data_IF_097228118710
#
_entry.id   IF_097228118710
#
_cell.length_a   1.000
_cell.length_b   1.000
_cell.length_c   1.000
_cell.angle_alpha   90.00
_cell.angle_beta   90.00
_cell.angle_gamma   90.00
#
_symmetry.space_group_name_H-M   'P 1'
#
loop_
_entity.id
_entity.type
_entity.pdbx_description
1 polymer ?
#
# COMPACT_ATOMS: atom_id res chain seq x y z
N UNK A 1 9.00 25.01 -16.70
CA UNK A 1 9.69 25.17 -17.90
C UNK A 1 9.25 25.89 -18.21
N UNK A 2 9.96 26.88 -18.95
CA UNK A 2 8.89 27.94 -19.66
C UNK A 2 8.66 27.33 -21.50
N UNK A 3 7.13 27.30 -21.68
CA UNK A 3 6.97 27.10 -22.95
C UNK A 3 7.45 28.08 -24.19
N UNK A 4 8.16 28.35 -25.10
CA UNK A 4 8.28 29.14 -26.21
C UNK A 4 8.07 28.35 -27.22
N UNK A 5 8.16 29.34 -28.26
CA UNK A 5 7.85 29.04 -29.30
C UNK A 5 8.90 30.32 -30.58
N UNK A 6 8.84 29.96 -31.33
CA UNK A 6 9.66 30.76 -32.04
C UNK A 6 8.80 31.36 -33.57
N UNK A 7 9.03 33.08 -32.94
CA UNK A 7 7.63 33.65 -34.07
C UNK A 7 8.61 34.58 -34.59
N UNK A 8 8.62 34.59 -36.18
CA UNK A 8 9.11 35.72 -36.95
C UNK A 8 10.82 35.72 -36.41
N UNK A 9 11.82 35.21 -35.97
CA UNK A 9 13.04 34.67 -35.69
C UNK A 9 13.22 35.34 -34.01
N UNK A 10 12.21 35.88 -33.30
CA UNK A 10 12.32 35.81 -31.95
C UNK A 10 11.41 34.83 -31.01
N UNK A 11 11.77 34.47 -29.68
CA UNK A 11 11.47 33.73 -28.82
C UNK A 11 10.28 34.30 -28.16
N UNK A 12 9.12 33.99 -28.34
CA UNK A 12 7.81 34.19 -27.84
C UNK A 12 7.33 33.12 -26.49
N UNK A 13 6.90 33.59 -25.68
CA UNK A 13 6.64 33.09 -24.12
C UNK A 13 4.88 32.23 -24.80
N UNK A 14 5.05 31.30 -25.05
CA UNK A 14 3.83 30.23 -24.65
C UNK A 14 3.09 29.48 -23.81
N UNK A 15 1.94 29.42 -23.64
CA UNK A 15 1.46 28.49 -22.78
C UNK A 15 1.22 27.17 -22.75
N UNK A 16 1.25 26.33 -21.60
CA UNK A 16 1.06 24.71 -21.90
C UNK A 16 -0.04 24.92 -20.88
N UNK A 17 -0.87 23.41 -21.09
CA UNK A 17 -1.64 22.98 -20.09
C UNK A 17 -0.50 22.02 -19.35
N UNK A 18 -0.12 22.23 -18.54
CA UNK A 18 0.75 21.26 -17.33
C UNK A 18 0.06 20.30 -16.46
N UNK A 19 -0.80 20.30 -15.87
CA UNK A 19 -1.69 19.48 -15.45
C UNK A 19 -3.54 19.84 -15.51
N UNK A 20 -4.27 18.85 -15.50
CA UNK A 20 -5.95 18.71 -15.61
C UNK A 20 -6.46 19.17 -14.06
N UNK A 21 -7.18 20.21 -13.79
CA UNK A 21 -8.18 20.24 -12.43
C UNK A 21 -9.06 19.16 -12.29
N UNK A 22 -9.24 18.35 -11.19
CA UNK A 22 -10.60 17.69 -11.57
C UNK A 22 -11.74 18.66 -10.55
N UNK A 23 -12.94 18.80 -10.69
CA UNK A 23 -13.30 19.88 -9.58
C UNK A 23 -14.71 18.92 -9.05
N UNK A 24 -14.42 17.68 -9.09
CA UNK A 24 -15.17 16.51 -8.70
C UNK A 24 -14.87 15.96 -7.23
N UNK A 25 -13.50 16.75 -6.67
CA UNK A 25 -12.27 16.40 -5.96
C UNK A 25 -13.27 16.60 -4.45
N UNK A 26 -12.97 15.41 -3.82
CA UNK A 26 -13.66 15.23 -2.50
C UNK A 26 -12.95 14.67 -1.48
N UNK A 27 -13.24 14.96 0.08
CA UNK A 27 -12.24 14.69 1.27
C UNK A 27 -12.19 12.99 1.06
N UNK A 28 -11.09 12.72 1.17
CA UNK A 28 -11.13 10.97 1.75
C UNK A 28 -11.84 11.18 2.98
N UNK A 29 -12.60 9.68 3.38
CA UNK A 29 -13.17 9.45 4.70
C UNK A 29 -12.64 8.38 5.42
N UNK A 30 -11.90 8.30 6.51
CA UNK A 30 -11.67 7.29 7.03
C UNK A 30 -12.60 7.06 8.66
N UNK A 31 -13.27 5.87 8.39
CA UNK A 31 -14.14 5.31 9.49
C UNK A 31 -13.12 4.25 10.57
N UNK A 32 -13.01 4.12 11.91
CA UNK A 32 -12.15 3.15 12.31
C UNK A 32 -13.03 2.48 13.67
N UNK A 33 -13.31 1.45 13.67
CA UNK A 33 -13.47 1.12 15.12
C UNK A 33 -12.16 -0.01 15.46
N UNK A 34 -12.22 0.28 17.08
CA UNK A 34 -11.20 -0.47 17.94
C UNK A 34 -11.72 -1.15 18.90
N UNK A 35 -11.14 -2.26 19.71
CA UNK A 35 -11.95 -2.90 20.54
C UNK A 35 -10.78 -3.30 21.33
N UNK A 36 -10.66 -2.86 22.64
CA UNK A 36 -9.41 -3.32 23.38
C UNK A 36 -10.09 -4.03 24.45
N UNK A 37 -9.21 -4.69 25.53
CA UNK A 37 -9.39 -5.50 25.99
C UNK A 37 -7.82 -5.16 27.63
N UNK A 38 -7.52 -3.83 28.52
CA UNK A 38 -6.93 -4.49 29.45
C UNK A 38 -6.94 -5.03 31.25
N UNK A 39 -5.98 -6.15 30.52
CA UNK A 39 -6.18 -7.32 31.88
C UNK A 39 -4.88 -6.96 33.23
N UNK A 40 -5.13 -6.73 34.22
CA UNK A 40 -3.98 -7.06 35.47
C UNK A 40 -4.23 -8.68 36.26
N UNK A 41 -2.62 -8.81 36.43
CA UNK A 41 -3.19 -10.21 37.13
C UNK A 41 -2.22 -9.86 38.00
N UNK A 42 -2.00 -10.79 39.14
CA UNK A 42 -1.16 -10.67 40.56
C UNK A 42 -0.97 -9.70 40.68
N UNK A 43 -1.96 -8.66 41.04
CA UNK A 43 -1.73 -7.42 41.71
C UNK A 43 -0.83 -6.54 40.92
N UNK A 44 -1.17 -6.44 39.48
CA UNK A 44 -0.92 -5.99 38.44
C UNK A 44 0.66 -6.30 37.88
N UNK A 45 0.78 -7.08 38.51
CA UNK A 45 2.39 -7.92 37.89
C UNK A 45 2.22 -8.38 36.61
N UNK A 46 1.38 -8.27 35.84
CA UNK A 46 1.03 -8.85 34.83
C UNK A 46 -0.03 -8.41 34.11
N UNK A 47 0.78 -7.59 33.30
CA UNK A 47 -0.12 -6.65 32.34
C UNK A 47 -0.20 -7.19 31.29
N UNK A 48 -1.59 -7.80 30.46
CA UNK A 48 -2.07 -8.16 29.21
C UNK A 48 -3.35 -6.49 28.48
N UNK A 49 -2.87 -6.14 27.56
CA UNK A 49 -3.56 -5.16 26.65
C UNK A 49 -3.56 -6.43 25.34
N UNK A 50 -4.61 -5.76 25.10
CA UNK A 50 -4.92 -6.58 23.45
C UNK A 50 -6.49 -5.41 22.91
N UNK A 51 -5.98 -5.64 21.61
CA UNK A 51 -6.47 -4.37 20.99
C UNK A 51 -6.48 -5.16 19.03
N UNK A 52 -8.17 -5.01 19.00
CA UNK A 52 -8.09 -5.12 17.66
C UNK A 52 -8.93 -4.25 16.97
N UNK A 53 -8.14 -4.23 15.54
CA UNK A 53 -8.89 -2.65 15.18
C UNK A 53 -9.60 -3.22 13.44
N UNK A 54 -10.48 -2.50 13.14
CA UNK A 54 -10.57 -2.36 11.45
C UNK A 54 -11.03 -0.64 11.21
N UNK A 55 -10.47 -0.38 10.11
CA UNK A 55 -10.13 1.19 9.46
C UNK A 55 -10.36 0.89 7.74
N UNK A 56 -11.27 1.72 7.62
CA UNK A 56 -12.11 1.94 6.39
C UNK A 56 -11.92 2.98 6.06
N UNK A 57 -10.74 3.59 4.81
CA UNK A 57 -10.28 4.63 4.08
C UNK A 57 -11.08 4.47 2.44
N UNK A 58 -12.21 5.58 2.13
CA UNK A 58 -12.82 5.85 1.52
C UNK A 58 -12.12 6.88 0.64
N UNK A 59 -13.03 7.00 -0.88
CA UNK A 59 -12.24 8.68 -1.61
C UNK A 59 -11.13 8.97 -1.60
N UNK A 60 -10.39 7.71 -1.67
CA UNK A 60 -8.64 7.77 -1.79
C UNK A 60 -8.15 8.74 -3.18
N UNK A 61 -7.61 9.67 -2.64
CA UNK A 61 -7.17 9.98 -4.00
C UNK A 61 -5.86 9.50 -4.44
N UNK A 62 -5.99 9.29 -5.51
CA UNK A 62 -4.87 8.82 -6.56
C UNK A 62 -4.71 9.67 -7.75
N UNK A 63 -3.46 9.44 -8.89
CA UNK A 63 -3.44 10.11 -9.71
C UNK A 63 -3.06 8.86 -10.65
N UNK A 64 -4.45 8.41 -11.43
CA UNK A 64 -4.72 7.49 -12.25
C UNK A 64 -3.57 7.96 -13.58
N UNK A 65 -2.96 6.79 -14.00
CA UNK A 65 -2.27 6.96 -15.32
C UNK A 65 -2.90 7.40 -16.49
N UNK A 66 -3.02 7.92 -16.94
CA UNK A 66 -3.08 8.36 -18.76
C UNK A 66 -2.32 8.46 -19.74
N UNK A 67 -2.56 8.21 -20.67
CA UNK A 67 -2.00 8.16 -22.13
C UNK A 67 -0.71 9.25 -21.84
N UNK A 68 0.38 9.15 -22.05
CA UNK A 68 1.28 10.26 -22.50
C UNK A 68 1.42 11.00 -23.56
N UNK A 69 0.36 10.54 -24.24
CA UNK A 69 -0.05 10.97 -25.52
C UNK A 69 -0.73 12.32 -25.21
N UNK A 70 -1.85 12.81 -24.01
CA UNK A 70 -2.30 13.99 -23.48
C UNK A 70 -1.45 15.37 -23.71
N UNK A 71 -0.26 14.70 -22.98
CA UNK A 71 0.64 15.98 -23.04
C UNK A 71 0.82 17.01 -21.34
N UNK A 72 -0.08 16.31 -20.53
CA UNK A 72 -0.13 17.06 -19.05
C UNK A 72 -0.16 15.85 -17.95
N UNK A 73 0.07 16.11 -16.82
CA UNK A 73 0.08 15.14 -15.64
C UNK A 73 -1.50 14.87 -15.41
N UNK A 74 -1.71 13.89 -15.22
CA UNK A 74 -3.03 13.34 -14.81
C UNK A 74 -3.68 14.18 -13.40
N UNK A 75 -4.92 14.33 -13.88
CA UNK A 75 -5.45 14.89 -12.31
C UNK A 75 -5.54 13.97 -11.24
N UNK A 76 -5.80 14.70 -10.05
CA UNK A 76 -6.03 13.26 -8.97
C UNK A 76 -7.63 13.19 -8.59
N UNK A 77 -7.87 12.12 -8.71
CA UNK A 77 -9.27 11.80 -8.09
C UNK A 77 -9.73 10.67 -7.55
N UNK A 78 -11.17 10.71 -6.66
CA UNK A 78 -11.28 9.73 -5.74
C UNK A 78 -11.65 8.27 -6.28
N UNK A 79 -10.63 6.99 -6.72
CA UNK A 79 -10.54 6.14 -7.05
C UNK A 79 -10.44 5.02 -6.29
N UNK A 80 -9.86 5.32 -4.83
CA UNK A 80 -9.78 4.04 -4.35
C UNK A 80 -10.20 3.80 -2.94
N UNK A 81 -10.88 2.88 -2.45
CA UNK A 81 -11.09 2.41 -1.04
C UNK A 81 -10.13 1.51 -0.13
N UNK A 82 -9.89 1.68 0.83
CA UNK A 82 -8.74 0.57 1.43
C UNK A 82 -9.52 0.11 2.56
N UNK A 83 -9.44 -1.16 3.34
CA UNK A 83 -9.38 -1.88 4.37
C UNK A 83 -8.32 -1.84 5.01
N UNK A 84 -8.08 -1.74 6.60
CA UNK A 84 -6.57 -2.07 6.82
C UNK A 84 -7.37 -2.68 8.21
N UNK A 85 -7.07 -4.32 8.66
CA UNK A 85 -7.88 -4.82 9.82
C UNK A 85 -6.43 -5.41 10.59
N UNK A 86 -6.50 -5.57 11.84
CA UNK A 86 -5.45 -5.97 12.78
C UNK A 86 -5.42 -6.36 14.33
N UNK A 87 -4.84 -6.79 14.63
CA UNK A 87 -4.58 -7.00 15.96
C UNK A 87 -3.60 -6.67 17.00
N UNK A 88 -3.10 -6.47 17.92
CA UNK A 88 -2.46 -5.96 18.85
C UNK A 88 -1.58 -6.31 19.94
N UNK A 89 -1.18 -7.10 20.84
CA UNK A 89 -1.18 -7.82 22.02
C UNK A 89 -0.22 -7.59 22.91
N UNK A 90 0.12 -6.85 23.86
CA UNK A 90 1.34 -6.75 24.58
C UNK A 90 0.75 -7.43 25.95
N UNK A 91 1.85 -7.74 26.49
CA UNK A 91 2.17 -8.48 28.08
C UNK A 91 3.46 -7.78 28.31
N UNK A 92 3.09 -7.58 29.95
CA UNK A 92 4.24 -6.22 30.51
C UNK A 92 4.23 -7.42 31.90
N UNK A 93 5.52 -7.89 32.39
CA UNK A 93 5.44 -8.20 33.38
C UNK A 93 6.63 -7.35 34.55
N UNK A 94 5.98 -7.19 35.74
CA UNK A 94 6.65 -6.28 37.07
C UNK A 94 7.15 -6.96 37.31
N UNK A 95 8.66 -7.72 38.02
CA UNK A 95 9.29 -8.51 39.04
C UNK A 95 9.09 -7.72 39.94
N UNK A 96 8.62 -7.83 41.32
CA UNK A 96 9.07 -6.79 42.28
C UNK A 96 9.81 -8.04 43.33
N UNK A 97 11.12 -7.21 44.04
CA UNK A 97 12.09 -7.70 44.92
C UNK A 97 11.05 -8.21 46.10
N UNK A 98 11.52 -9.73 46.39
CA UNK A 98 11.29 -10.13 47.69
C UNK A 98 11.81 -9.54 49.14
N UNK A 99 12.55 -8.30 48.85
CA UNK A 99 12.63 -7.55 50.13
C UNK A 99 13.18 -5.51 49.91
N UNK A 100 13.26 -5.11 50.23
CA UNK A 100 13.53 -3.66 50.60
C UNK A 100 14.69 -3.40 49.72
N UNK A 101 15.57 -4.29 49.69
CA UNK A 101 16.67 -4.10 48.53
C UNK A 101 16.95 -4.74 47.20
N UNK A 102 15.33 -5.58 47.00
CA UNK A 102 15.98 -6.27 45.87
C UNK A 102 15.89 -5.61 44.46
N UNK A 103 16.26 -6.48 43.39
CA UNK A 103 16.41 -6.13 42.08
C UNK A 103 14.84 -5.66 41.78
N UNK A 104 14.74 -4.74 41.30
CA UNK A 104 13.39 -4.41 40.44
C UNK A 104 13.83 -4.53 38.59
N UNK A 105 12.58 -5.12 38.11
CA UNK A 105 12.87 -5.62 36.73
C UNK A 105 11.57 -5.44 36.29
N UNK A 106 11.54 -5.29 34.72
CA UNK A 106 10.55 -5.30 33.68
C UNK A 106 10.79 -5.95 32.44
N UNK A 107 9.76 -6.59 31.63
CA UNK A 107 10.21 -7.78 30.75
C UNK A 107 8.24 -7.41 29.77
N UNK A 108 8.46 -6.94 28.65
CA UNK A 108 7.50 -6.53 28.10
C UNK A 108 7.67 -7.20 26.41
N UNK A 109 6.34 -7.42 26.07
CA UNK A 109 6.52 -8.37 25.16
C UNK A 109 5.11 -7.56 23.97
N UNK A 110 5.48 -7.46 22.57
CA UNK A 110 4.45 -6.91 21.88
C UNK A 110 4.35 -7.85 20.94
N UNK A 111 3.18 -7.96 20.24
CA UNK A 111 2.99 -8.87 19.04
C UNK A 111 1.84 -7.80 18.13
N UNK A 112 2.20 -7.70 16.79
CA UNK A 112 0.72 -7.25 16.30
C UNK A 112 0.53 -7.95 14.50
N UNK A 113 0.02 -8.24 14.15
CA UNK A 113 -0.37 -8.17 12.74
C UNK A 113 -1.13 -7.94 11.84
N UNK A 114 -1.16 -7.29 10.79
CA UNK A 114 -1.94 -5.71 9.90
C UNK A 114 -2.30 -6.23 8.84
N UNK A 115 -3.23 -6.65 8.17
CA UNK A 115 -4.10 -7.27 7.01
C UNK A 115 -4.13 -5.89 6.36
N UNK A 116 -3.96 -5.47 5.48
CA UNK A 116 -4.13 -4.24 4.14
C UNK A 116 -4.91 -4.63 2.80
N UNK A 117 -5.95 -4.58 2.51
CA UNK A 117 -6.76 -4.90 1.46
C UNK A 117 -7.13 -3.64 0.91
N UNK A 118 -7.32 -3.49 -0.66
CA UNK A 118 -7.80 -2.75 -1.75
C UNK A 118 -9.46 -3.09 -2.08
N UNK A 119 -10.45 -2.88 -1.16
CA UNK A 119 -11.98 -3.17 -1.22
C UNK A 119 -11.78 -2.37 -2.77
N UNK A 120 -12.09 -1.10 -3.40
CA UNK A 120 -12.71 -0.97 -4.69
C UNK A 120 -11.26 0.17 -5.26
N UNK A 121 -11.29 -0.02 -6.67
CA UNK A 121 -10.61 0.70 -7.60
C UNK A 121 -11.38 1.36 -8.53
N UNK A 122 -12.85 1.80 -7.97
CA UNK A 122 -14.17 2.77 -8.65
C UNK A 122 -13.97 2.16 -10.25
N UNK A 123 -13.69 1.41 -10.42
CA UNK A 123 -14.00 0.49 -11.93
C UNK A 123 -12.89 0.71 -12.91
N UNK A 124 -11.52 1.48 -12.24
CA UNK A 124 -10.37 1.81 -13.06
C UNK A 124 -9.51 0.41 -13.88
N UNK A 125 -9.59 -0.49 -12.94
CA UNK A 125 -9.68 -1.66 -13.07
C UNK A 125 -7.56 -2.16 -11.99
N UNK A 126 -6.78 -3.28 -12.24
CA UNK A 126 -5.97 -2.88 -12.11
C UNK A 126 -4.47 -2.05 -12.47
N UNK A 127 -3.75 -1.19 -11.81
CA UNK A 127 -2.62 -0.30 -12.23
C UNK A 127 -1.63 -0.29 -11.70
N UNK A 128 -0.21 -0.06 -12.48
CA UNK A 128 0.71 -0.39 -11.88
C UNK A 128 1.50 1.09 -11.54
N UNK A 129 1.61 1.45 -10.58
CA UNK A 129 1.57 2.79 -9.46
C UNK A 129 3.18 2.59 -10.49
N UNK A 130 4.16 1.74 -10.19
CA UNK A 130 5.68 1.64 -10.54
C UNK A 130 6.03 0.12 -11.26
N UNK A 131 7.06 0.26 -11.40
CA UNK A 131 7.56 -1.05 -12.27
C UNK A 131 7.25 -2.27 -11.66
N UNK A 132 7.27 -2.41 -10.11
CA UNK A 132 7.33 -3.38 -9.74
C UNK A 132 6.13 -3.65 -8.66
N UNK A 133 5.13 -2.93 -8.55
CA UNK A 133 3.87 -3.30 -7.71
C UNK A 133 2.93 -2.76 -8.59
N UNK A 134 1.52 -3.50 -8.22
CA UNK A 134 0.44 -3.49 -8.95
C UNK A 134 -0.43 -3.03 -7.53
N UNK A 135 -1.31 -2.47 -7.73
CA UNK A 135 -2.71 -2.23 -7.14
C UNK A 135 -4.11 -2.80 -7.93
N UNK A 136 -4.85 -4.11 -7.18
CA UNK A 136 -5.30 -4.95 -7.55
C UNK A 136 -6.56 -5.15 -6.79
N UNK A 137 -7.70 -5.21 -6.92
CA UNK A 137 -9.18 -5.11 -5.92
C UNK A 137 -8.81 -6.44 -5.24
N UNK A 138 -8.95 -6.30 -3.76
CA UNK A 138 -8.89 -7.71 -2.82
C UNK A 138 -7.40 -8.41 -2.35
N UNK A 139 -6.53 -7.48 -2.92
CA UNK A 139 -4.33 -7.59 -2.97
C UNK A 139 -4.45 -6.63 -1.81
N UNK A 140 -3.05 -6.39 -1.31
CA UNK A 140 -2.67 -5.53 -0.30
C UNK A 140 -2.23 -4.38 -1.03
N UNK A 141 -1.75 -3.30 -0.74
CA UNK A 141 -1.28 -2.37 -1.03
C UNK A 141 -0.40 -2.59 -1.38
N UNK A 142 0.26 -2.15 -2.84
CA UNK A 142 1.65 -2.64 -2.60
C UNK A 142 1.87 -3.94 -3.10
N UNK A 143 1.38 -4.55 -3.30
CA UNK A 143 1.20 -5.99 -3.30
C UNK A 143 2.75 -6.25 -5.02
N UNK A 144 3.55 -6.68 -4.57
CA UNK A 144 4.74 -7.10 -5.78
C UNK A 144 4.37 -7.32 -6.48
N UNK A 145 4.52 -7.16 -7.85
CA UNK A 145 4.57 -7.80 -9.41
C UNK A 145 5.92 -8.35 -9.97
N UNK A 146 5.62 -9.63 -10.16
CA UNK A 146 6.99 -10.53 -10.57
C UNK A 146 6.91 -11.25 -11.65
N UNK A 147 7.71 -12.26 -12.04
CA UNK A 147 7.42 -13.28 -13.54
C UNK A 147 8.13 -14.26 -12.21
N UNK A 148 7.33 -15.42 -11.97
CA UNK A 148 7.65 -16.36 -11.68
C UNK A 148 8.29 -17.48 -12.43
N UNK A 149 9.23 -17.75 -11.71
CA UNK A 149 10.51 -18.68 -12.76
C UNK A 149 9.89 -19.75 -12.55
N UNK A 150 10.09 -20.46 -13.62
CA UNK A 150 9.46 -22.35 -13.41
C UNK A 150 10.80 -22.83 -12.90
N UNK A 151 11.97 -22.13 -12.68
CA UNK A 151 12.97 -23.13 -12.57
C UNK A 151 14.11 -22.84 -13.64
N UNK A 152 15.29 -23.93 -13.54
CA UNK A 152 16.10 -24.26 -14.53
C UNK A 152 15.97 -25.20 -15.33
N UNK A 153 16.09 -25.30 -16.47
CA UNK A 153 15.96 -26.69 -17.57
C UNK A 153 17.12 -27.48 -16.71
N UNK A 154 17.34 -28.97 -16.99
CA UNK A 154 18.57 -29.38 -16.34
C UNK A 154 18.48 -30.57 -17.08
N UNK A 155 17.16 -31.25 -18.12
CA UNK A 155 17.32 -31.53 -19.23
C UNK A 155 16.69 -31.56 -20.69
N UNK A 156 17.30 -31.94 -21.63
CA UNK A 156 16.92 -31.91 -22.86
C UNK A 156 15.14 -32.12 -22.96
N UNK A 157 14.84 -33.25 -22.33
CA UNK A 157 13.16 -33.25 -22.55
C UNK A 157 12.60 -31.96 -21.44
N UNK A 158 13.06 -31.14 -20.59
CA UNK A 158 12.57 -30.21 -20.11
C UNK A 158 12.02 -29.07 -21.09
N UNK A 159 13.73 -29.08 -21.56
CA UNK A 159 13.42 -27.98 -23.00
C UNK A 159 12.40 -28.42 -23.85
N UNK A 160 12.38 -29.78 -24.62
CA UNK A 160 11.34 -30.22 -25.16
C UNK A 160 10.20 -29.97 -24.84
N UNK A 161 9.57 -30.11 -24.40
CA UNK A 161 8.24 -29.76 -23.41
C UNK A 161 7.86 -28.42 -22.82
N UNK A 162 9.31 -27.25 -23.02
CA UNK A 162 8.69 -26.56 -22.81
C UNK A 162 7.72 -25.11 -23.95
N UNK A 163 6.32 -24.78 -23.56
CA UNK A 163 6.22 -24.02 -24.84
C UNK A 163 6.65 -23.06 -25.36
N UNK A 164 7.13 -22.87 -26.57
CA UNK A 164 8.20 -22.06 -27.37
C UNK A 164 7.55 -20.91 -27.66
N UNK A 165 6.36 -20.29 -26.95
CA UNK A 165 4.94 -19.34 -27.18
C UNK A 165 5.77 -18.13 -26.16
N UNK A 166 6.87 -17.97 -25.37
CA UNK A 166 6.77 -16.75 -24.27
C UNK A 166 6.78 -15.47 -24.70
N UNK A 167 7.62 -15.03 -26.29
CA UNK A 167 7.75 -14.16 -26.71
C UNK A 167 6.69 -14.15 -28.31
N UNK A 168 6.29 -12.93 -27.97
CA UNK A 168 5.55 -13.00 -29.31
C UNK A 168 6.54 -12.22 -30.17
N UNK A 169 6.12 -13.03 -31.93
CA UNK A 169 6.80 -12.72 -32.20
C UNK A 169 6.57 -11.61 -33.14
N UNK A 170 7.33 -10.50 -32.59
CA UNK A 170 7.18 -8.98 -33.29
C UNK A 170 7.00 -8.75 -34.80
N UNK A 171 6.17 -9.01 -35.59
CA UNK A 171 6.10 -9.02 -36.97
C UNK A 171 5.84 -7.38 -37.02
#
# INVERSE_FOLDING_TARGET
>A
LGTGYQFNNNLVPGTAITSAGNPDITWETTTMTNIGLDMGFMDDRIEVIAEYFYKYTDDILIELPIPRTIGYNPPVQNAAAVSNKGWELAVNYHGAPASDSGFEYSVGLNFSDVVSRIEDLKGTGPFFPDKFTVWTEGESINSLRGLKSPGIYKTQEDLDNYPATIFPTVT
#
